data_IF_295004834900
#
_entry.id   IF_295004834900
#
_cell.length_a   1.000
_cell.length_b   1.000
_cell.length_c   1.000
_cell.angle_alpha   90.00
_cell.angle_beta   90.00
_cell.angle_gamma   90.00
#
_symmetry.space_group_name_H-M   'P 1'
#
loop_
_entity.id
_entity.type
_entity.pdbx_description
1 polymer ?
#
# COMPACT_ATOMS: atom_id res chain seq x y z
N UNK A 1 -17.51 -14.56 -11.37
CA UNK A 1 -18.82 -14.07 -12.30
C UNK A 1 -18.86 -12.52 -12.58
N UNK A 2 -19.12 -11.99 -13.92
CA UNK A 2 -19.11 -11.00 -14.52
C UNK A 2 -20.29 -10.30 -14.62
N UNK A 3 -20.53 -9.12 -14.00
CA UNK A 3 -21.73 -8.15 -14.20
C UNK A 3 -21.78 -6.83 -14.60
N UNK A 4 -22.71 -5.99 -15.24
CA UNK A 4 -22.90 -4.84 -15.89
C UNK A 4 -24.05 -4.26 -14.64
N UNK A 5 -23.71 -2.90 -14.51
CA UNK A 5 -24.39 -1.99 -13.68
C UNK A 5 -24.55 -0.73 -13.98
N UNK A 6 -25.87 -0.13 -13.71
CA UNK A 6 -26.08 1.71 -13.98
C UNK A 6 -25.15 2.09 -12.74
N UNK A 7 -24.85 3.31 -12.73
CA UNK A 7 -23.95 4.11 -11.31
C UNK A 7 -24.79 4.27 -10.34
N UNK A 8 -26.00 4.26 -10.50
CA UNK A 8 -27.16 4.13 -9.41
C UNK A 8 -26.86 3.08 -8.63
N UNK A 9 -27.11 1.87 -9.35
CA UNK A 9 -27.43 0.26 -8.85
C UNK A 9 -25.72 0.01 -8.36
N UNK A 10 -24.38 0.51 -8.89
CA UNK A 10 -23.35 0.09 -8.26
C UNK A 10 -23.49 1.50 -7.01
N UNK A 11 -23.54 2.51 -7.00
CA UNK A 11 -23.72 3.33 -5.40
C UNK A 11 -24.47 2.36 -4.76
N UNK A 12 -25.47 1.66 -5.05
CA UNK A 12 -26.34 1.24 -3.86
C UNK A 12 -26.17 -0.32 -3.10
N UNK A 13 -24.75 -0.52 -4.16
CA UNK A 13 -24.04 -2.17 -3.87
C UNK A 13 -23.08 -1.58 -3.07
N UNK A 14 -21.78 -0.37 -3.15
CA UNK A 14 -21.17 0.30 -2.64
C UNK A 14 -21.78 0.58 -1.08
N UNK A 15 -22.78 1.05 -1.36
CA UNK A 15 -23.21 1.57 0.40
C UNK A 15 -23.33 0.46 1.23
N UNK A 16 -23.85 -1.23 0.46
CA UNK A 16 -24.15 -2.04 1.31
C UNK A 16 -22.35 -2.74 1.55
N UNK A 17 -21.50 -2.56 0.75
CA UNK A 17 -20.30 -2.69 1.46
C UNK A 17 -19.58 -2.09 2.64
N UNK A 18 -19.87 -0.69 2.59
CA UNK A 18 -19.68 0.00 3.51
C UNK A 18 -20.00 -0.11 4.77
N UNK A 19 -21.32 -0.96 5.18
CA UNK A 19 -22.10 -1.29 6.06
C UNK A 19 -21.09 -2.38 6.80
N UNK A 20 -20.81 -3.41 5.80
CA UNK A 20 -19.84 -4.53 6.28
C UNK A 20 -18.19 -4.22 6.31
N UNK A 21 -17.80 -3.39 5.51
CA UNK A 21 -16.44 -3.25 5.58
C UNK A 21 -16.11 -1.65 5.57
N UNK A 22 -14.35 -1.83 6.17
CA UNK A 22 -14.04 0.13 6.28
C UNK A 22 -13.24 -0.34 4.66
N UNK A 23 -14.20 0.85 3.95
CA UNK A 23 -13.44 0.98 2.32
C UNK A 23 -12.05 1.58 2.04
N UNK A 24 -11.47 1.20 1.60
CA UNK A 24 -10.34 2.31 1.23
C UNK A 24 -9.89 2.26 -0.21
N UNK A 25 -9.40 3.37 -1.01
CA UNK A 25 -9.70 3.94 -2.44
C UNK A 25 -8.34 4.97 -2.39
N UNK A 26 -8.14 5.65 -3.44
CA UNK A 26 -7.51 6.49 -3.94
C UNK A 26 -8.43 7.11 -4.14
N UNK A 27 -8.34 8.58 -3.30
CA UNK A 27 -9.00 10.11 -3.16
C UNK A 27 -8.02 10.88 -3.31
N UNK A 28 -8.95 12.28 -3.89
CA UNK A 28 -8.48 13.36 -3.70
C UNK A 28 -8.14 13.82 -2.53
N UNK A 29 -7.44 14.91 -1.80
CA UNK A 29 -7.12 15.47 -0.71
C UNK A 29 -7.20 16.94 -1.12
N UNK A 30 -8.27 17.82 -0.86
CA UNK A 30 -7.61 19.14 -1.12
C UNK A 30 -7.04 19.98 -0.18
N UNK A 31 -6.06 20.80 -0.91
CA UNK A 31 -5.01 21.55 0.34
C UNK A 31 -4.00 20.58 1.05
N UNK A 32 -4.14 19.53 0.88
CA UNK A 32 -3.55 18.25 1.67
C UNK A 32 -2.17 18.08 1.29
N UNK A 33 -1.59 18.80 0.07
CA UNK A 33 -0.18 18.67 -0.78
C UNK A 33 0.78 18.94 -0.11
N UNK A 34 2.07 18.96 -0.98
CA UNK A 34 3.29 19.21 -0.69
C UNK A 34 3.52 20.76 0.15
N UNK A 35 2.67 21.43 -0.61
CA UNK A 35 2.36 22.92 -0.62
C UNK A 35 0.82 23.36 -0.01
N UNK A 36 0.56 24.83 0.34
CA UNK A 36 -0.42 24.93 1.36
C UNK A 36 -1.72 24.85 0.19
N UNK A 37 -1.23 25.10 -0.95
CA UNK A 37 -2.24 25.50 -2.47
C UNK A 37 -2.39 24.27 -3.10
N UNK A 38 -1.77 23.04 -2.91
CA UNK A 38 -1.96 22.09 -3.45
C UNK A 38 -2.82 20.44 -3.28
N UNK A 39 -3.35 20.05 -4.09
CA UNK A 39 -4.26 18.62 -3.84
C UNK A 39 -2.98 17.71 -3.59
N UNK A 40 -3.39 16.47 -3.20
CA UNK A 40 -2.97 15.46 -2.97
C UNK A 40 -3.78 14.62 -2.80
N UNK A 41 -3.15 13.31 -4.04
CA UNK A 41 -4.27 11.84 -4.31
C UNK A 41 -3.02 10.66 -3.17
N UNK A 42 -4.18 10.25 -2.09
CA UNK A 42 -3.62 9.55 -1.36
C UNK A 42 -4.76 8.34 -1.08
N UNK A 43 -4.83 7.34 -0.42
CA UNK A 43 -5.48 6.15 -0.01
C UNK A 43 -6.15 6.89 1.35
N UNK A 44 -7.23 7.04 1.34
CA UNK A 44 -8.32 6.98 2.40
C UNK A 44 -9.41 6.48 2.70
N UNK A 45 -10.21 6.09 3.84
CA UNK A 45 -11.12 5.78 3.81
C UNK A 45 -12.41 7.17 3.07
N UNK A 46 -13.13 5.76 1.91
CA UNK A 46 -14.32 6.26 1.56
C UNK A 46 -15.65 5.66 1.73
N UNK A 47 -16.71 6.56 1.15
CA UNK A 47 -18.06 6.26 2.01
C UNK A 47 -19.12 6.11 0.64
N UNK A 48 -18.69 6.59 -0.39
CA UNK A 48 -19.46 6.79 -1.75
C UNK A 48 -18.51 6.35 -2.91
N UNK A 49 -18.87 5.99 -4.05
CA UNK A 49 -18.08 5.42 -5.43
C UNK A 49 -17.60 6.82 -6.11
N UNK A 50 -17.74 8.24 -5.42
CA UNK A 50 -17.90 9.29 -6.17
C UNK A 50 -16.79 9.56 -5.57
N UNK A 51 -16.35 9.04 -4.57
CA UNK A 51 -15.29 9.98 -3.99
C UNK A 51 -13.91 9.28 -4.50
N UNK A 52 -13.71 7.87 -5.15
CA UNK A 52 -13.12 7.16 -5.82
C UNK A 52 -12.00 8.22 -6.68
N UNK A 53 -10.42 8.14 -7.04
CA UNK A 53 -9.71 8.86 -7.86
C UNK A 53 -9.79 7.56 -8.86
N UNK A 54 -10.06 7.32 -10.20
CA UNK A 54 -10.18 5.89 -10.86
C UNK A 54 -8.50 6.32 -11.92
N UNK A 55 -8.74 7.63 -12.49
CA UNK A 55 -7.58 7.81 -13.55
C UNK A 55 -6.43 8.34 -13.00
N UNK A 56 -6.01 8.69 -11.84
CA UNK A 56 -4.65 8.82 -11.36
C UNK A 56 -4.40 8.12 -10.46
N UNK A 57 -2.92 8.34 -10.05
CA UNK A 57 -2.10 7.29 -9.31
C UNK A 57 -2.16 8.29 -8.16
N UNK A 58 -2.02 7.36 -6.81
CA UNK A 58 -1.86 7.87 -5.39
C UNK A 58 -0.46 7.80 -5.68
N UNK A 59 -0.32 9.19 -4.77
CA UNK A 59 1.45 9.73 -4.23
C UNK A 59 2.13 8.78 -3.38
N UNK A 60 1.20 8.41 -2.59
CA UNK A 60 1.45 7.83 -1.51
C UNK A 60 1.04 5.88 -1.42
N UNK A 61 1.62 5.32 -1.00
CA UNK A 61 1.28 3.67 -1.25
C UNK A 61 0.27 3.30 0.21
N UNK A 62 -0.68 2.51 -0.65
CA UNK A 62 -1.67 1.83 0.07
C UNK A 62 -1.23 1.04 1.40
N UNK A 63 -0.20 0.90 1.84
CA UNK A 63 0.55 -0.06 2.86
C UNK A 63 0.12 0.57 3.80
N UNK A 64 -0.06 1.54 4.45
CA UNK A 64 0.09 2.53 5.25
C UNK A 64 -1.71 2.06 6.15
N UNK A 65 -2.70 1.16 5.21
CA UNK A 65 -4.03 0.65 5.73
C UNK A 65 -3.59 -0.52 6.29
N UNK A 66 -2.43 -1.81 5.62
CA UNK A 66 -1.95 -2.92 5.94
C UNK A 66 -0.84 -2.73 7.57
N UNK A 67 -0.10 -1.52 7.33
CA UNK A 67 0.87 -1.79 8.12
C UNK A 67 0.99 0.17 8.40
N UNK A 68 0.42 0.35 9.32
CA UNK A 68 0.08 1.90 9.92
C UNK A 68 1.04 2.83 10.13
N UNK A 69 1.58 3.44 10.11
CA UNK A 69 2.52 4.73 10.23
C UNK A 69 3.42 4.52 11.03
N UNK A 70 2.42 4.57 12.27
CA UNK A 70 2.65 4.46 13.96
C UNK A 70 1.70 3.70 14.31
N UNK A 71 1.82 2.48 14.18
CA UNK A 71 1.39 1.43 15.53
C UNK A 71 1.62 1.02 17.24
N UNK A 72 0.63 1.18 17.94
CA UNK A 72 1.03 0.44 19.27
C UNK A 72 0.80 -0.67 19.38
N UNK A 73 1.74 -1.63 19.97
CA UNK A 73 1.91 -2.67 19.87
C UNK A 73 1.20 -3.28 20.88
N UNK A 74 1.97 -2.72 22.04
CA UNK A 74 1.27 -3.35 23.31
C UNK A 74 1.56 -1.94 24.11
N UNK A 75 0.53 -1.67 25.15
CA UNK A 75 0.52 -0.76 26.48
C UNK A 75 1.33 -1.66 27.88
N UNK A 76 1.89 -1.11 28.62
CA UNK A 76 2.45 -1.85 29.53
C UNK A 76 2.06 -0.73 30.73
N UNK A 77 2.23 -1.78 31.88
CA UNK A 77 2.66 -1.14 33.54
C UNK A 77 3.53 -2.05 34.17
N UNK A 78 3.86 -1.79 35.33
CA UNK A 78 4.79 -2.76 36.15
C UNK A 78 4.17 -4.32 35.80
N UNK A 79 3.11 -4.72 35.82
CA UNK A 79 2.60 -5.96 36.36
C UNK A 79 1.54 -6.72 35.28
N UNK A 80 1.46 -5.78 34.07
CA UNK A 80 0.38 -6.44 32.97
C UNK A 80 1.25 -5.54 31.54
N UNK A 81 0.76 -6.64 30.69
CA UNK A 81 0.32 -5.94 29.31
C UNK A 81 -1.12 -6.20 28.56
N UNK A 82 -0.84 -5.06 27.27
CA UNK A 82 -2.14 -5.19 26.98
C UNK A 82 -1.89 -4.65 25.62
N UNK A 83 -2.62 -5.72 24.74
CA UNK A 83 -2.69 -5.35 23.26
C UNK A 83 -3.62 -4.86 22.64
N UNK A 84 -3.67 -3.80 21.81
CA UNK A 84 -4.82 -3.00 21.47
C UNK A 84 -5.63 -4.13 20.68
N UNK A 85 -6.86 -3.66 20.32
CA UNK A 85 -7.60 -4.42 19.36
C UNK A 85 -7.43 -4.33 18.03
N UNK A 86 -7.85 -5.08 17.37
CA UNK A 86 -7.36 -4.90 15.61
C UNK A 86 -9.25 -4.32 15.09
N UNK A 87 -8.83 -4.09 13.98
CA UNK A 87 -10.23 -3.07 13.65
C UNK A 87 -11.65 -4.65 13.77
N UNK A 88 -12.49 -3.23 14.04
CA UNK A 88 -14.32 -3.66 13.92
C UNK A 88 -14.27 -4.55 13.22
N UNK A 89 -14.30 -3.57 11.85
CA UNK A 89 -14.10 -4.69 10.22
C UNK A 89 -13.66 -5.06 9.32
N UNK A 90 -13.89 -5.90 9.01
CA UNK A 90 -12.94 -6.32 7.57
C UNK A 90 -12.86 -4.84 6.58
N UNK A 91 -11.72 -4.89 6.10
CA UNK A 91 -11.22 -3.99 5.33
C UNK A 91 -11.48 -4.67 3.62
N UNK A 92 -11.58 -3.28 2.68
CA UNK A 92 -11.99 -3.55 1.75
C UNK A 92 -10.87 -2.42 0.84
N UNK A 93 -9.95 -2.71 -0.26
CA UNK A 93 -9.11 -2.27 -0.45
C UNK A 93 -9.23 -2.00 -2.19
N UNK A 94 -9.42 -0.85 -2.73
CA UNK A 94 -9.34 -1.07 -4.16
C UNK A 94 -7.87 -0.52 -4.53
N UNK A 95 -7.09 -1.62 -5.06
CA UNK A 95 -5.67 -2.00 -5.76
C UNK A 95 -5.52 -1.59 -6.99
N UNK A 96 -3.99 -1.23 -7.65
CA UNK A 96 -3.95 -1.62 -9.08
C UNK A 96 -3.08 -2.81 -9.24
N UNK A 97 -2.91 -3.59 -10.28
CA UNK A 97 -1.97 -4.60 -10.56
C UNK A 97 -1.07 -4.73 -10.06
N UNK A 98 0.03 -3.85 -10.04
CA UNK A 98 1.62 -3.05 -9.36
C UNK A 98 1.19 -3.28 -7.75
N UNK A 99 0.30 -2.87 -7.10
CA UNK A 99 -0.20 -2.78 -5.67
C UNK A 99 -0.34 -4.22 -5.09
N UNK A 100 -1.46 -4.77 -6.13
CA UNK A 100 -1.56 -6.25 -5.39
C UNK A 100 -0.06 -7.42 -5.73
N UNK A 101 0.95 -6.85 -6.71
CA UNK A 101 2.01 -7.82 -6.30
C UNK A 101 3.12 -7.09 -5.38
N UNK A 102 2.29 -6.38 -4.87
CA UNK A 102 3.63 -5.64 -3.73
C UNK A 102 2.70 -5.96 -2.31
N UNK A 103 1.59 -6.38 -2.70
CA UNK A 103 0.69 -7.07 -1.39
C UNK A 103 1.67 -8.28 -1.20
N UNK A 104 1.59 -9.13 -2.52
CA UNK A 104 2.22 -10.17 -2.26
C UNK A 104 3.57 -10.44 -1.72
N UNK A 105 4.64 -9.41 -2.09
CA UNK A 105 5.76 -8.84 -1.53
C UNK A 105 5.99 -8.47 0.27
N UNK A 106 4.82 -7.89 0.37
CA UNK A 106 4.78 -8.07 1.78
C UNK A 106 4.15 -9.13 3.05
N UNK A 107 3.75 -10.01 2.13
CA UNK A 107 3.10 -11.51 2.63
C UNK A 107 4.39 -12.28 2.42
N UNK A 108 5.43 -11.98 1.63
CA UNK A 108 6.19 -12.84 1.48
C UNK A 108 7.13 -12.36 2.95
N UNK A 109 7.62 -11.14 3.01
CA UNK A 109 8.34 -10.40 4.47
C UNK A 109 7.66 -10.81 5.73
N UNK A 110 6.20 -10.39 6.05
CA UNK A 110 5.56 -10.13 7.45
C UNK A 110 4.67 -11.77 7.68
N UNK A 111 4.31 -12.67 6.26
CA UNK A 111 4.04 -14.29 6.80
C UNK A 111 4.84 -15.37 7.11
N UNK A 112 5.61 -15.10 5.89
CA UNK A 112 6.64 -16.39 5.18
C UNK A 112 7.72 -16.21 5.59
N UNK A 113 8.62 -15.49 5.86
CA UNK A 113 10.33 -14.77 6.23
C UNK A 113 10.46 -15.39 7.66
N UNK A 114 10.18 -16.28 8.30
CA UNK A 114 10.79 -17.06 9.61
C UNK A 114 9.49 -16.88 10.50
N UNK A 115 9.49 -16.36 11.79
CA UNK A 115 8.23 -15.74 12.35
C UNK A 115 7.31 -15.37 12.05
N UNK A 116 5.28 -14.80 11.85
CA UNK A 116 4.87 -14.80 11.36
C UNK A 116 4.34 -13.23 12.33
N UNK A 117 4.51 -12.13 11.52
CA UNK A 117 4.31 -10.81 11.98
C UNK A 117 2.60 -10.77 12.69
N UNK A 118 2.21 -10.71 13.66
CA UNK A 118 1.35 -11.01 14.57
C UNK A 118 0.14 -9.41 14.01
N UNK A 119 1.03 -8.55 14.36
CA UNK A 119 -0.04 -7.12 13.86
C UNK A 119 -0.34 -7.10 12.17
N UNK A 120 0.79 -7.08 11.34
CA UNK A 120 0.40 -7.73 9.77
C UNK A 120 -0.61 -8.46 9.90
N UNK A 121 -0.16 -9.85 10.26
CA UNK A 121 -1.33 -11.18 10.13
C UNK A 121 -2.82 -10.76 10.13
N UNK A 122 -3.05 -10.28 11.24
CA UNK A 122 -4.29 -9.97 11.84
C UNK A 122 -4.86 -8.64 10.61
N UNK A 123 -4.59 -7.77 10.38
CA UNK A 123 -5.18 -6.72 8.88
C UNK A 123 -5.16 -7.65 8.26
N UNK A 124 -4.06 -8.75 7.50
CA UNK A 124 -4.20 -9.02 6.30
C UNK A 124 -5.26 -9.91 6.03
N UNK A 125 -5.91 -10.74 7.01
CA UNK A 125 -6.74 -11.97 7.33
C UNK A 125 -7.95 -11.03 6.91
N UNK A 126 -8.15 -10.05 7.16
CA UNK A 126 -9.57 -9.05 7.31
C UNK A 126 -9.98 -8.71 5.81
N UNK A 127 -8.15 -8.69 5.15
CA UNK A 127 -8.12 -7.49 4.16
C UNK A 127 -9.24 -8.07 2.90
N UNK A 128 -9.06 -7.69 2.07
CA UNK A 128 -9.78 -8.22 0.18
C UNK A 128 -9.98 -6.74 -0.01
N UNK A 129 -9.54 -7.27 -1.49
CA UNK A 129 -9.11 -6.12 -2.48
C UNK A 129 -9.75 -6.65 -3.56
N UNK A 130 -9.89 -4.84 -4.52
CA UNK A 130 -10.72 -4.87 -5.38
C UNK A 130 -9.61 -4.35 -6.56
N UNK A 131 -9.71 -5.25 -7.22
CA UNK A 131 -8.69 -4.82 -8.59
C UNK A 131 -9.23 -3.65 -9.62
N UNK A 132 -8.73 -2.64 -9.58
CA UNK A 132 -9.13 -1.30 -10.37
C UNK A 132 -8.46 -1.75 -11.79
N UNK A 133 -8.83 -1.54 -12.81
CA UNK A 133 -8.25 -1.44 -13.73
C UNK A 133 -7.34 -0.79 -14.14
N UNK A 134 -6.39 -0.73 -15.16
CA UNK A 134 -5.66 0.57 -15.95
C UNK A 134 -5.72 0.29 -17.40
N UNK A 135 -6.02 1.40 -17.85
CA UNK A 135 -6.17 1.34 -19.64
C UNK A 135 -4.66 2.36 -19.65
N UNK A 136 -4.79 2.93 -19.52
CA UNK A 136 -3.40 3.83 -19.71
C UNK A 136 -2.64 3.89 -18.72
N UNK A 137 -1.16 4.23 -18.98
CA UNK A 137 -0.14 3.99 -18.60
C UNK A 137 0.04 5.38 -17.34
N UNK A 138 0.95 4.96 -16.17
CA UNK A 138 1.58 5.94 -15.78
C UNK A 138 2.62 6.67 -16.30
N UNK A 139 2.87 8.05 -16.34
CA UNK A 139 3.77 8.71 -16.91
C UNK A 139 5.45 8.52 -16.85
N UNK A 140 5.64 7.39 -15.60
CA UNK A 140 6.74 6.98 -14.71
C UNK A 140 6.64 5.24 -15.00
N UNK A 141 5.85 4.80 -15.52
CA UNK A 141 5.05 3.64 -15.18
C UNK A 141 5.75 2.40 -16.12
N UNK A 142 6.75 1.36 -15.35
CA UNK A 142 7.49 0.58 -15.83
C UNK A 142 6.99 -0.71 -16.02
N UNK A 143 5.62 -0.93 -15.38
CA UNK A 143 5.15 -2.05 -15.01
C UNK A 143 4.58 -3.44 -15.90
N UNK A 144 4.76 -3.39 -16.75
CA UNK A 144 4.85 -4.20 -18.14
C UNK A 144 6.16 -4.68 -18.34
N UNK A 145 7.23 -4.00 -18.01
CA UNK A 145 8.77 -4.48 -18.37
C UNK A 145 9.03 -5.60 -16.89
N UNK A 146 8.20 -5.29 -15.84
CA UNK A 146 8.29 -6.10 -14.50
C UNK A 146 7.26 -7.05 -14.34
N UNK A 147 6.28 -7.24 -15.45
CA UNK A 147 5.83 -8.25 -15.00
C UNK A 147 4.53 -8.05 -14.24
N UNK A 148 4.03 -6.88 -14.03
CA UNK A 148 3.52 -6.22 -12.68
C UNK A 148 1.93 -5.70 -12.92
N UNK A 149 1.60 -5.33 -14.51
CA UNK A 149 0.79 -5.31 -15.39
C UNK A 149 -0.64 -5.53 -15.24
N UNK A 150 -0.46 -6.92 -15.06
CA UNK A 150 -1.27 -8.03 -14.33
C UNK A 150 -1.61 -8.69 -13.03
N UNK A 151 -3.18 -9.32 -12.53
CA UNK A 151 -2.71 -9.92 -11.20
C UNK A 151 -4.12 -10.83 -11.31
N UNK A 152 -4.05 -11.32 -10.47
CA UNK A 152 -5.20 -12.50 -10.91
C UNK A 152 -5.70 -13.15 -8.95
N UNK A 153 -5.08 -12.19 -8.12
CA UNK A 153 -5.07 -12.28 -6.71
C UNK A 153 -6.16 -11.20 -5.93
N UNK A 154 -7.22 -11.04 -6.88
CA UNK A 154 -8.40 -10.42 -6.20
C UNK A 154 -9.10 -10.49 -5.67
N UNK A 155 -10.21 -10.18 -4.98
CA UNK A 155 -11.81 -10.75 -4.55
C UNK A 155 -12.50 -10.13 -5.50
N UNK A 156 -12.73 -9.17 -6.10
CA UNK A 156 -13.42 -8.42 -6.85
C UNK A 156 -12.72 -7.54 -7.83
N UNK A 157 -13.00 -7.43 -9.44
CA UNK A 157 -12.45 -6.93 -10.40
C UNK A 157 -13.81 -5.26 -10.36
N UNK A 158 -13.35 -3.71 -10.69
CA UNK A 158 -14.03 -2.92 -10.99
C UNK A 158 -13.70 -1.86 -11.68
N UNK A 159 -14.58 -1.56 -13.00
CA UNK A 159 -14.07 -0.50 -14.19
C UNK A 159 -15.53 0.22 -14.30
N UNK A 160 -15.28 1.40 -13.91
CA UNK A 160 -16.24 2.14 -13.70
C UNK A 160 -15.97 3.33 -15.62
N UNK A 161 -16.80 3.30 -16.35
CA UNK A 161 -17.38 4.32 -17.86
C UNK A 161 -18.13 5.63 -17.48
N UNK A 162 -18.56 6.20 -18.64
CA UNK A 162 -19.19 7.25 -18.59
C UNK A 162 -20.59 6.47 -17.93
N UNK A 163 -21.32 5.98 -18.02
CA UNK A 163 -22.74 5.12 -17.57
C UNK A 163 -22.70 3.91 -17.09
N UNK A 164 -21.97 3.15 -16.81
CA UNK A 164 -21.47 2.07 -16.25
C UNK A 164 -20.89 1.64 -15.49
N UNK A 165 -20.77 0.46 -14.68
CA UNK A 165 -19.75 0.14 -13.35
C UNK A 165 -19.83 -1.95 -13.66
N UNK A 166 -18.62 -2.38 -13.89
CA UNK A 166 -18.59 -3.40 -14.79
C UNK A 166 -17.75 -3.59 -13.62
N UNK A 167 -18.35 -5.14 -13.11
CA UNK A 167 -17.37 -5.59 -12.02
C UNK A 167 -17.11 -7.52 -12.49
N UNK A 168 -16.21 -7.46 -12.27
CA UNK A 168 -15.72 -9.41 -12.30
C UNK A 168 -15.48 -9.76 -10.70
N UNK A 169 -16.52 -10.53 -10.18
CA UNK A 169 -16.83 -10.77 -8.51
C UNK A 169 -15.78 -12.25 -8.63
N UNK A 170 -15.07 -12.82 -8.03
CA UNK A 170 -14.88 -13.89 -7.32
C UNK A 170 -14.98 -14.41 -5.76
N UNK A 171 -14.85 -13.52 -5.43
CA UNK A 171 -15.25 -13.79 -3.52
C UNK A 171 -16.52 -13.22 -3.89
N UNK A 172 -17.27 -14.57 -2.85
CA UNK A 172 -19.21 -14.89 -2.91
C UNK A 172 -19.07 -14.14 -1.80
N UNK A 173 -18.83 -13.51 -0.88
CA UNK A 173 -19.33 -12.72 0.09
C UNK A 173 -20.05 -10.66 -0.39
N UNK A 174 -19.03 -10.99 -1.40
CA UNK A 174 -18.68 -9.56 -2.05
C UNK A 174 -19.85 -9.89 -3.44
N UNK A 175 -19.92 -11.23 -4.10
CA UNK A 175 -20.95 -11.35 -4.88
C UNK A 175 -22.11 -11.55 -4.62
N UNK A 176 -22.63 -11.19 -3.43
CA UNK A 176 -24.33 -11.46 -2.69
C UNK A 176 -24.83 -10.26 -2.92
N UNK A 177 -23.83 -9.23 -2.37
CA UNK A 177 -24.91 -7.63 -2.85
C UNK A 177 -24.88 -7.51 -4.32
N UNK A 178 -23.57 -7.92 -5.73
CA UNK A 178 -23.97 -7.71 -6.64
C UNK A 178 -24.80 -8.58 -7.37
N UNK A 179 -24.67 -9.46 -7.52
CA UNK A 179 -25.75 -10.66 -8.07
C UNK A 179 -27.20 -10.12 -8.14
N UNK A 180 -27.67 -9.58 -6.60
CA UNK A 180 -29.27 -9.30 -6.42
C UNK A 180 -29.42 -7.73 -7.86
N UNK A 181 -28.53 -7.37 -8.15
CA UNK A 181 -28.76 -5.98 -9.27
C UNK A 181 -27.94 -5.93 -10.34
N UNK A 182 -27.41 -6.70 -10.66
CA UNK A 182 -26.52 -7.25 -12.01
C UNK A 182 -26.79 -7.65 -13.01
N UNK A 183 -26.75 -7.01 -14.08
CA UNK A 183 -27.41 -8.18 -15.38
C UNK A 183 -25.65 -8.58 -15.66
N UNK A 184 -25.72 -10.38 -15.87
CA UNK A 184 -25.03 -10.89 -16.61
C UNK A 184 -23.83 -10.58 -17.59
N UNK A 185 -22.45 -10.18 -17.02
CA UNK A 185 -21.90 -9.76 -18.77
C UNK A 185 -20.48 -10.89 -18.33
N UNK A 186 -19.91 -11.36 -19.31
CA UNK A 186 -18.62 -11.54 -19.43
C UNK A 186 -17.14 -10.02 -18.95
N UNK A 187 -17.30 -10.38 -17.67
CA UNK A 187 -15.99 -9.07 -17.59
C UNK A 187 -14.88 -9.33 -17.25
N UNK A 188 -13.64 -8.66 -18.20
CA UNK A 188 -12.47 -9.19 -18.57
C UNK A 188 -11.43 -8.06 -17.52
N UNK A 189 -10.70 -8.01 -16.53
CA UNK A 189 -9.99 -6.76 -16.16
C UNK A 189 -8.60 -6.12 -17.81
N UNK A 190 -8.94 -5.32 -17.09
CA UNK A 190 -8.22 -4.08 -17.87
C UNK A 190 -7.02 -3.89 -17.68
N UNK A 191 -5.60 -3.86 -18.25
CA UNK A 191 -4.26 -4.17 -17.88
C UNK A 191 -3.76 -3.17 -19.05
N UNK A 192 -2.88 -2.61 -18.57
CA UNK A 192 -1.35 -1.33 -19.72
C UNK A 192 -0.80 -2.78 -20.08
N UNK A 193 -1.23 -2.55 -21.72
CA UNK A 193 -0.54 -2.73 -22.87
C UNK A 193 1.06 -3.00 -23.10
N UNK A 194 1.33 -1.69 -23.35
CA UNK A 194 2.91 -1.12 -23.06
C UNK A 194 3.06 0.36 -22.11
N UNK A 195 4.70 -0.20 -21.55
CA UNK A 195 4.08 1.25 -20.70
C UNK A 195 5.26 2.15 -21.81
N UNK A 196 5.70 3.95 -21.50
CA UNK A 196 6.60 4.79 -21.99
C UNK A 196 7.63 4.52 -21.47
N UNK A 197 7.94 4.06 -20.47
CA UNK A 197 9.23 3.56 -19.76
C UNK A 197 9.20 2.46 -20.13
N UNK A 198 10.64 1.65 -20.98
CA UNK A 198 10.80 0.92 -21.14
C UNK A 198 12.17 0.02 -20.07
N UNK A 199 12.28 -0.51 -19.45
CA UNK A 199 13.48 -0.91 -18.18
C UNK A 199 13.68 -2.36 -18.69
N UNK A 200 15.03 -2.25 -18.72
CA UNK A 200 15.70 -3.51 -19.30
C UNK A 200 16.70 -4.47 -18.28
N UNK A 201 15.52 -5.43 -17.27
CA UNK A 201 16.42 -5.90 -16.41
C UNK A 201 17.97 -6.24 -16.71
N UNK A 202 18.68 -6.21 -15.79
CA UNK A 202 19.72 -7.07 -16.11
C UNK A 202 19.77 -8.54 -15.91
N UNK A 203 20.48 -9.41 -16.77
CA UNK A 203 20.25 -11.36 -16.76
C UNK A 203 21.09 -11.73 -15.30
N UNK A 204 21.90 -11.00 -14.86
CA UNK A 204 22.63 -10.97 -13.29
C UNK A 204 23.34 -9.86 -13.11
N UNK A 205 23.13 -9.97 -12.07
CA UNK A 205 23.66 -8.91 -11.24
C UNK A 205 25.34 -9.08 -10.94
N UNK A 206 26.24 -8.63 -11.02
CA UNK A 206 27.32 -8.73 -10.48
C UNK A 206 27.95 -7.56 -9.30
N UNK A 207 29.11 -8.22 -8.96
CA UNK A 207 29.30 -6.67 -7.85
C UNK A 207 30.16 -5.81 -8.98
N UNK A 208 30.00 -5.56 -10.02
CA UNK A 208 30.43 -4.01 -10.91
C UNK A 208 29.58 -3.25 -10.50
N UNK A 209 27.93 -3.72 -10.65
CA UNK A 209 26.82 -2.82 -9.87
C UNK A 209 27.21 -2.12 -9.17
N UNK A 210 27.89 -2.24 -8.00
CA UNK A 210 28.07 -1.81 -6.80
C UNK A 210 29.16 -0.40 -7.36
N UNK A 211 30.05 -0.22 -7.99
CA UNK A 211 30.77 0.69 -8.30
C UNK A 211 30.60 1.68 -9.35
N UNK A 212 29.50 1.52 -9.90
CA UNK A 212 28.88 2.61 -10.77
C UNK A 212 28.78 4.20 -10.21
N UNK A 213 29.20 5.28 -11.38
CA UNK A 213 28.97 5.93 -10.79
C UNK A 213 27.77 6.91 -10.57
N UNK A 214 26.58 6.06 -10.98
CA UNK A 214 24.65 6.28 -10.37
C UNK A 214 24.61 6.60 -8.87
N UNK A 215 25.01 5.81 -7.92
CA UNK A 215 25.55 5.60 -6.59
C UNK A 215 25.80 6.92 -5.89
N UNK A 216 26.83 7.34 -6.69
CA UNK A 216 27.85 9.12 -6.16
C UNK A 216 26.47 10.06 -6.46
N UNK A 217 26.22 10.20 -8.03
CA UNK A 217 25.44 11.27 -8.49
C UNK A 217 24.23 10.98 -7.11
N UNK A 218 23.71 9.85 -6.95
CA UNK A 218 22.09 10.17 -6.23
C UNK A 218 22.60 10.29 -4.34
N UNK A 219 23.50 9.82 -4.07
CA UNK A 219 24.47 10.51 -3.14
C UNK A 219 24.72 12.15 -3.06
N UNK A 220 24.76 12.71 -4.13
CA UNK A 220 25.09 14.18 -4.48
C UNK A 220 23.80 14.85 -4.27
N UNK A 221 22.37 13.93 -5.04
CA UNK A 221 21.25 14.65 -4.94
C UNK A 221 20.46 14.43 -3.47
N UNK A 222 20.42 13.40 -2.96
CA UNK A 222 19.95 12.88 -1.72
C UNK A 222 20.36 13.96 -0.63
N UNK A 223 18.77 14.53 0.07
CA UNK A 223 18.71 15.22 1.04
C UNK A 223 18.25 14.36 2.41
N UNK A 224 18.28 13.08 2.27
CA UNK A 224 17.98 12.14 3.15
C UNK A 224 16.52 12.03 3.95
N UNK A 225 15.62 12.99 3.54
CA UNK A 225 14.24 12.68 3.38
C UNK A 225 13.71 12.05 4.18
N UNK A 226 13.83 10.44 3.62
CA UNK A 226 13.43 9.33 3.42
C UNK A 226 12.16 9.01 2.90
N UNK A 227 11.43 10.24 2.10
CA UNK A 227 10.36 10.01 1.08
C UNK A 227 9.95 8.73 0.01
N UNK A 228 11.29 8.11 -0.61
CA UNK A 228 11.64 7.07 -1.47
C UNK A 228 10.93 5.51 -0.73
N UNK A 229 11.44 6.14 0.54
CA UNK A 229 10.48 4.78 1.35
C UNK A 229 9.14 4.69 1.86
N UNK A 230 9.03 5.78 2.10
CA UNK A 230 7.67 5.68 2.24
C UNK A 230 6.06 5.61 1.33
N UNK A 231 6.79 6.59 0.11
CA UNK A 231 6.18 6.10 -0.90
C UNK A 231 5.72 4.70 -1.97
N UNK A 232 7.52 3.76 -1.52
CA UNK A 232 7.51 2.77 -1.89
C UNK A 232 6.36 1.54 -1.45
N UNK A 233 5.71 0.93 -1.95
CA UNK A 233 4.63 -0.26 -1.28
C UNK A 233 5.40 -1.38 -0.60
N UNK A 234 6.64 -1.61 -0.60
CA UNK A 234 7.41 -3.07 -0.58
C UNK A 234 8.66 -2.38 0.41
N UNK A 235 9.27 -1.24 0.69
CA UNK A 235 9.38 -1.19 1.62
C UNK A 235 8.73 -0.76 3.26
N UNK A 236 9.56 -1.75 4.21
CA UNK A 236 9.49 -2.29 5.14
C UNK A 236 10.49 -1.54 6.34
N UNK A 237 10.85 -0.49 6.69
CA UNK A 237 11.61 -0.19 7.74
C UNK A 237 10.97 0.66 8.58
N UNK A 238 11.30 0.19 10.06
CA UNK A 238 10.61 0.56 10.86
C UNK A 238 11.73 0.93 12.16
N UNK A 239 11.09 1.44 13.43
CA UNK A 239 11.50 1.32 14.34
C UNK A 239 10.59 1.16 15.50
N UNK A 240 11.31 0.73 16.83
CA UNK A 240 10.67 0.40 18.00
C UNK A 240 11.19 1.56 18.93
N UNK A 241 9.83 2.13 19.31
CA UNK A 241 10.12 3.53 20.55
C UNK A 241 9.17 3.24 21.79
N UNK A 242 9.88 3.01 22.70
CA UNK A 242 8.99 3.04 24.04
C UNK A 242 8.79 4.40 24.55
N UNK A 243 7.86 4.63 24.77
CA UNK A 243 6.92 6.22 25.51
C UNK A 243 5.91 5.39 26.45
N UNK A 244 6.96 6.36 27.06
CA UNK A 244 6.93 6.67 28.98
C UNK A 244 5.93 7.27 29.23
N UNK A 245 4.58 6.85 29.79
CA UNK A 245 3.23 8.15 29.94
C UNK A 245 3.89 8.94 31.50
N UNK A 246 4.32 8.33 32.48
CA UNK A 246 5.39 8.54 33.56
C UNK A 246 6.73 8.57 34.05
N UNK A 247 7.49 9.55 34.48
CA UNK A 247 8.84 9.73 34.38
C UNK A 247 9.48 8.57 35.45
N UNK A 248 8.81 7.63 35.98
CA UNK A 248 8.91 6.59 36.87
C UNK A 248 8.70 5.44 35.82
N UNK A 249 8.88 5.56 34.38
CA UNK A 249 9.07 4.37 33.25
C UNK A 249 8.36 3.05 33.13
N UNK A 250 7.43 2.80 34.37
CA UNK A 250 6.48 1.79 34.35
C UNK A 250 5.47 2.11 33.95
N UNK A 251 5.17 2.80 33.25
CA UNK A 251 3.74 2.93 32.31
C UNK A 251 3.53 3.57 31.43
N UNK A 252 3.40 2.97 30.07
CA UNK A 252 3.20 3.24 29.05
C UNK A 252 3.49 2.35 27.66
N UNK A 253 3.43 2.46 26.49
CA UNK A 253 3.67 1.95 25.31
C UNK A 253 4.74 1.51 24.73
N UNK A 254 4.79 0.18 23.68
CA UNK A 254 5.85 0.24 22.85
C UNK A 254 5.12 0.63 21.35
N UNK A 255 5.49 1.56 20.96
CA UNK A 255 4.97 1.58 19.46
C UNK A 255 6.65 1.35 18.13
N UNK A 256 5.58 0.98 16.80
CA UNK A 256 6.28 0.38 16.01
C UNK A 256 5.83 1.60 14.69
N UNK A 257 7.45 2.33 14.57
CA UNK A 257 6.70 3.74 13.33
C UNK A 257 7.53 3.64 12.14
N UNK A 258 6.92 3.93 10.83
CA UNK A 258 7.94 3.79 10.02
C UNK A 258 9.16 4.37 10.21
N UNK A 259 10.40 4.06 9.07
CA UNK A 259 11.43 4.68 9.48
C UNK A 259 12.00 4.37 8.23
N UNK A 260 13.12 5.01 7.59
CA UNK A 260 13.52 4.97 7.04
C UNK A 260 15.79 5.01 6.45
N UNK A 261 15.64 4.12 5.79
CA UNK A 261 17.17 3.81 5.44
C UNK A 261 17.56 4.53 5.10
N UNK A 262 17.20 5.36 4.24
CA UNK A 262 17.79 6.77 3.78
C UNK A 262 18.07 8.45 4.82
N UNK A 263 17.46 8.14 5.79
CA UNK A 263 17.33 9.03 6.96
C UNK A 263 18.72 9.00 7.88
N UNK A 264 19.54 9.82 8.20
CA UNK A 264 20.59 9.47 8.68
C UNK A 264 20.42 9.16 10.63
N UNK A 265 21.52 8.43 10.87
CA UNK A 265 21.25 7.56 11.86
C UNK A 265 20.29 6.22 12.13
N UNK A 266 19.83 5.78 11.31
CA UNK A 266 18.61 4.64 11.09
C UNK A 266 19.41 3.30 11.35
N UNK A 267 20.84 3.17 10.17
CA UNK A 267 21.86 2.73 10.13
C UNK A 267 22.50 2.15 11.28
N UNK A 268 22.54 2.80 12.09
CA UNK A 268 23.91 2.94 13.06
C UNK A 268 23.50 2.31 13.81
N UNK A 269 24.28 1.19 14.40
CA UNK A 269 24.47 0.46 15.73
C UNK A 269 25.10 1.06 16.84
N UNK A 270 24.74 -0.52 18.31
CA UNK A 270 25.42 0.61 19.88
C UNK A 270 26.54 0.52 19.17
N UNK A 271 27.20 1.56 20.02
CA UNK A 271 28.27 2.32 19.74
C UNK A 271 28.99 3.20 18.51
N UNK A 272 27.73 3.72 17.71
CA UNK A 272 28.26 4.60 16.83
C UNK A 272 28.51 4.04 15.37
N UNK A 273 28.70 2.78 15.75
CA UNK A 273 29.00 2.55 14.30
C UNK A 273 28.20 2.03 13.34
N UNK A 274 28.04 2.98 12.06
CA UNK A 274 27.55 2.94 10.79
C UNK A 274 28.04 2.45 9.55
N UNK A 275 27.79 1.04 9.01
CA UNK A 275 27.81 0.67 7.42
C UNK A 275 27.52 1.17 6.30
N UNK A 276 26.40 2.28 6.35
CA UNK A 276 26.07 2.80 5.09
C UNK A 276 25.70 4.28 5.71
N UNK A 277 26.99 5.20 5.90
CA UNK A 277 27.16 6.52 5.95
C UNK A 277 26.43 7.30 4.98
N UNK A 278 26.64 7.29 3.94
CA UNK A 278 26.26 7.98 2.47
C UNK A 278 25.41 7.86 2.03
N UNK A 279 24.13 8.78 1.53
CA UNK A 279 23.02 8.24 1.43
C UNK A 279 23.20 7.33 -0.27
N UNK A 280 24.38 7.75 -1.28
CA UNK A 280 24.41 6.90 -2.21
C UNK A 280 24.73 5.06 -2.20
N UNK A 281 25.16 5.06 -0.84
CA UNK A 281 25.89 3.43 -0.26
C UNK A 281 24.33 2.72 0.45
N UNK A 282 23.47 3.13 0.82
CA UNK A 282 22.14 3.29 1.10
C UNK A 282 21.10 2.92 0.15
N UNK A 283 21.28 3.88 -1.01
CA UNK A 283 20.54 3.36 -1.71
C UNK A 283 20.95 2.35 -2.75
N UNK A 284 21.66 2.02 -2.87
CA UNK A 284 22.87 0.76 -3.42
C UNK A 284 22.26 -0.56 -3.02
N UNK A 285 21.64 -0.28 -1.54
CA UNK A 285 21.14 -1.59 -0.45
C UNK A 285 19.83 -1.37 -0.94
#
# INVERSE_FOLDING_TARGET
>A
MGYQFSKTKAKDIFCQWTKKYDVFAPKLMEGEGCFSDTDIIRYGKVDNLDDIEWNKKSDYSFKEILLAISETLFYFTEDQTMIPKGPEKDILIFLRSCDLHAVKRLDQIYLKNGFEDFYYARIRERAKFILMGCENTCASGFCVSMNTNKADNYDAYIKVDEEHVYMDVKDQTLEEAVKAEGDPLDVTPDYVKENIEKVRLPKNLSNESFTKPIWQEYGDRCIGCGRCNFVCPTCTCFTMQDIFYKDNAKVGERRRVWASCQVDGYTEMAGGHGFRQKQGDRMRF
#
